data_IF_454088727101
#
_entry.id   IF_454088727101
#
_cell.length_a   1.000
_cell.length_b   1.000
_cell.length_c   1.000
_cell.angle_alpha   90.00
_cell.angle_beta   90.00
_cell.angle_gamma   90.00
#
_symmetry.space_group_name_H-M   'P 1'
#
loop_
_entity.id
_entity.type
_entity.pdbx_description
1 polymer ?
#
# COMPACT_ATOMS: atom_id res chain seq x y z
N UNK A 1 2.40 8.47 16.88
CA UNK A 1 3.54 8.01 16.13
C UNK A 1 2.68 6.68 14.78
N UNK A 2 1.32 6.54 14.93
CA UNK A 2 0.85 6.20 13.64
C UNK A 2 0.69 6.68 12.36
N UNK A 3 0.72 7.83 12.51
CA UNK A 3 1.00 8.94 11.04
C UNK A 3 1.57 8.33 9.85
N UNK A 4 2.82 7.70 10.17
CA UNK A 4 3.76 7.41 9.11
C UNK A 4 3.12 5.98 8.14
N UNK A 5 2.41 5.07 9.64
CA UNK A 5 1.31 4.17 9.01
C UNK A 5 0.49 4.40 7.74
N UNK A 6 -0.11 5.39 8.21
CA UNK A 6 -1.32 6.15 7.76
C UNK A 6 -0.91 6.82 5.97
N UNK A 7 0.44 7.55 6.22
CA UNK A 7 0.38 7.90 4.92
C UNK A 7 1.21 6.63 4.05
N UNK A 8 1.91 5.91 4.57
CA UNK A 8 2.65 4.99 3.71
C UNK A 8 1.69 4.42 3.31
N UNK A 9 0.48 3.67 3.80
CA UNK A 9 -0.70 2.98 3.23
C UNK A 9 -1.65 3.70 2.38
N UNK A 10 -1.75 5.11 2.44
CA UNK A 10 -2.45 6.25 1.96
C UNK A 10 -1.51 6.27 0.38
N UNK A 11 -0.45 6.40 0.75
CA UNK A 11 0.39 6.91 -1.06
C UNK A 11 0.46 5.78 -1.78
N UNK A 12 0.94 4.09 -0.86
CA UNK A 12 0.95 3.41 -1.58
C UNK A 12 -0.54 2.73 -2.13
N UNK A 13 -1.25 3.16 -1.92
CA UNK A 13 -2.95 2.70 -2.65
C UNK A 13 -3.21 3.47 -3.37
N UNK A 14 -3.41 5.50 -3.41
CA UNK A 14 -3.14 6.22 -4.55
C UNK A 14 -1.93 5.90 -5.41
N UNK A 15 -0.53 5.79 -5.90
CA UNK A 15 0.02 5.04 -6.63
C UNK A 15 -0.18 3.99 -7.40
N UNK A 16 -1.31 2.88 -6.94
CA UNK A 16 -1.49 2.01 -7.21
C UNK A 16 -2.36 2.61 -8.14
N UNK A 17 -3.37 3.24 -7.58
CA UNK A 17 -4.43 3.55 -8.57
C UNK A 17 -3.73 4.78 -9.94
N UNK A 18 -2.80 5.26 -9.61
CA UNK A 18 -2.35 5.78 -10.86
C UNK A 18 -1.69 5.17 -11.94
N UNK A 19 -1.02 3.99 -11.45
CA UNK A 19 -0.16 2.81 -11.81
C UNK A 19 -1.60 2.33 -13.06
N UNK A 20 -2.33 2.16 -12.50
CA UNK A 20 -3.78 1.15 -13.17
C UNK A 20 -3.87 1.97 -13.91
N UNK A 21 -4.36 3.50 -13.67
CA UNK A 21 -4.25 4.40 -14.91
C UNK A 21 -3.74 4.36 -15.67
N UNK A 22 -2.23 4.47 -15.47
CA UNK A 22 -1.19 4.09 -16.77
C UNK A 22 -1.49 3.12 -17.30
N UNK A 23 -1.82 1.60 -16.78
CA UNK A 23 -1.76 0.39 -17.52
C UNK A 23 -3.15 0.54 -18.23
N UNK A 24 -4.26 0.96 -18.27
CA UNK A 24 -5.33 1.36 -18.64
C UNK A 24 -4.99 2.39 -20.10
N UNK A 25 -4.47 3.27 -19.98
CA UNK A 25 -3.58 4.56 -21.01
C UNK A 25 -2.86 3.85 -21.85
N UNK A 26 -1.88 3.03 -21.57
CA UNK A 26 -1.04 1.83 -22.47
C UNK A 26 -1.83 1.14 -23.35
N UNK A 27 -2.50 0.66 -22.59
CA UNK A 27 -3.75 -0.24 -23.81
C UNK A 27 -4.93 -0.20 -24.47
N UNK A 28 -5.07 1.48 -23.99
CA UNK A 28 -6.19 2.16 -25.03
C UNK A 28 -5.57 3.14 -26.08
N UNK A 29 -4.50 3.60 -25.48
CA UNK A 29 -3.91 4.86 -26.59
C UNK A 29 -2.88 4.46 -26.92
N UNK A 30 -1.80 3.51 -26.62
CA UNK A 30 -0.62 3.09 -26.71
C UNK A 30 0.48 3.58 -26.06
N UNK A 31 0.38 4.96 -25.48
CA UNK A 31 1.27 5.44 -24.48
C UNK A 31 2.15 4.35 -23.41
N UNK A 32 3.19 3.99 -23.73
CA UNK A 32 3.93 3.16 -22.53
C UNK A 32 4.68 4.02 -21.60
N UNK A 33 5.19 5.13 -21.78
CA UNK A 33 5.90 6.09 -21.01
C UNK A 33 5.57 6.22 -19.48
N UNK A 34 3.72 5.63 -19.15
CA UNK A 34 2.87 6.14 -17.81
C UNK A 34 3.52 4.97 -17.03
N UNK A 35 3.48 3.89 -17.67
CA UNK A 35 3.73 2.48 -17.14
C UNK A 35 5.64 2.72 -16.62
N UNK A 36 6.04 2.84 -17.68
CA UNK A 36 7.18 3.18 -17.42
C UNK A 36 8.12 3.75 -16.26
N UNK A 37 7.73 4.87 -16.06
CA UNK A 37 8.06 5.85 -14.86
C UNK A 37 6.83 5.60 -13.59
N UNK A 38 5.53 5.06 -13.70
CA UNK A 38 5.11 5.11 -12.82
C UNK A 38 4.45 3.73 -12.00
N UNK A 39 5.37 2.68 -12.43
CA UNK A 39 5.91 1.29 -11.89
C UNK A 39 6.63 0.95 -10.81
N UNK A 40 8.02 2.05 -11.48
CA UNK A 40 8.75 1.81 -10.37
C UNK A 40 8.40 2.70 -9.26
N UNK A 41 7.78 3.77 -9.08
CA UNK A 41 7.25 4.38 -8.02
C UNK A 41 7.06 3.79 -7.25
N UNK A 42 5.84 3.06 -7.78
CA UNK A 42 4.66 2.37 -6.51
C UNK A 42 5.58 1.15 -6.24
N UNK A 43 5.82 0.68 -7.21
CA UNK A 43 7.18 -0.75 -6.29
C UNK A 43 8.13 -0.10 -5.38
N UNK A 44 8.45 0.68 -5.30
CA UNK A 44 9.26 1.72 -4.56
C UNK A 44 8.49 2.01 -3.06
N UNK A 45 7.16 2.62 -3.23
CA UNK A 45 6.57 3.11 -2.06
C UNK A 45 5.63 1.28 -1.55
N UNK A 46 5.53 0.72 -2.52
CA UNK A 46 5.21 -0.93 -2.09
C UNK A 46 6.48 -1.38 -0.87
N UNK A 47 7.11 -1.20 -1.52
CA UNK A 47 8.62 -2.47 -0.29
C UNK A 47 8.71 -1.12 0.71
N UNK A 48 8.42 0.55 0.78
CA UNK A 48 8.16 0.79 1.90
C UNK A 48 7.13 0.81 2.94
N UNK A 49 6.09 0.49 2.29
CA UNK A 49 4.80 0.27 2.76
C UNK A 49 4.47 -1.65 3.97
N UNK A 50 5.65 -2.57 2.73
CA UNK A 50 6.09 -3.76 3.54
C UNK A 50 6.98 -3.30 4.88
N UNK A 51 7.98 -2.95 4.88
CA UNK A 51 8.65 -2.33 5.56
C UNK A 51 8.31 -1.66 6.94
N UNK A 52 7.57 -0.60 6.78
CA UNK A 52 6.97 -0.27 7.92
C UNK A 52 5.67 -1.64 8.19
N UNK A 53 4.78 -2.00 7.34
CA UNK A 53 4.05 -3.08 8.52
C UNK A 53 4.99 -3.92 9.13
N UNK A 54 5.77 -4.23 8.66
CA UNK A 54 6.70 -5.18 9.58
C UNK A 54 7.76 -4.73 10.19
N UNK A 55 7.86 -3.36 10.83
CA UNK A 55 8.61 -2.73 11.58
C UNK A 55 7.21 -2.97 12.95
N UNK A 56 5.89 -2.57 12.38
CA UNK A 56 5.10 -2.06 13.42
C UNK A 56 3.99 -2.97 13.85
N UNK A 57 4.12 -4.10 13.03
CA UNK A 57 2.88 -5.07 13.12
C UNK A 57 2.64 -6.00 14.94
N UNK A 58 3.48 -5.86 15.01
CA UNK A 58 3.52 -6.31 16.85
C UNK A 58 2.79 -4.75 17.70
N UNK A 59 3.34 -4.21 17.78
CA UNK A 59 2.50 -3.06 17.87
C UNK A 59 1.58 -2.59 17.87
N UNK A 60 1.18 -3.02 16.57
CA UNK A 60 -0.30 -3.08 16.44
C UNK A 60 -0.94 -4.09 16.61
N UNK A 61 -0.74 -4.98 17.80
CA UNK A 61 -1.10 -6.33 18.33
C UNK A 61 -1.42 -7.15 17.50
N UNK A 62 -1.05 -7.55 15.96
CA UNK A 62 -1.50 -8.06 14.78
C UNK A 62 -0.65 -9.35 15.10
N UNK A 63 -0.89 -10.31 14.71
CA UNK A 63 -0.58 -12.12 14.92
C UNK A 63 0.21 -11.92 13.22
N UNK A 64 1.79 -12.93 12.91
CA UNK A 64 2.09 -12.37 11.42
C UNK A 64 1.31 -12.99 10.55
N UNK A 65 0.48 -13.80 10.60
CA UNK A 65 -0.62 -13.78 9.46
C UNK A 65 -1.03 -12.71 9.09
N UNK A 66 -2.04 -11.72 9.76
CA UNK A 66 -2.33 -10.60 9.57
C UNK A 66 -1.47 -9.99 8.88
N UNK A 67 -0.12 -10.12 9.21
CA UNK A 67 0.56 -8.75 8.70
C UNK A 67 0.88 -9.16 7.32
N UNK A 68 0.76 -10.35 7.13
CA UNK A 68 1.17 -10.88 5.75
C UNK A 68 0.06 -10.85 4.55
N UNK A 69 -1.44 -10.93 5.35
CA UNK A 69 -2.35 -10.91 4.69
C UNK A 69 -2.74 -9.34 4.20
N UNK A 70 -1.79 -8.43 5.31
CA UNK A 70 -1.95 -7.02 4.75
C UNK A 70 -0.60 -6.70 3.85
N UNK A 71 0.04 -7.43 3.90
CA UNK A 71 0.98 -7.24 2.41
C UNK A 71 0.51 -7.62 1.04
N UNK A 72 0.15 -8.77 1.04
CA UNK A 72 -1.10 -9.28 0.09
C UNK A 72 -1.97 -8.20 -0.52
N UNK A 73 -2.75 -8.32 0.87
CA UNK A 73 -3.58 -7.18 -0.07
C UNK A 73 -3.25 -5.31 -0.59
N UNK A 74 -1.45 -5.03 0.13
CA UNK A 74 -1.25 -4.04 -0.62
C UNK A 74 -0.60 -4.30 -2.28
N UNK A 75 -0.41 -5.61 -2.48
CA UNK A 75 -0.44 -6.27 -3.93
C UNK A 75 -1.59 -5.69 -4.64
N UNK A 76 -2.80 -5.88 -4.22
CA UNK A 76 -3.91 -5.92 -4.82
C UNK A 76 -4.46 -4.66 -5.25
N UNK A 77 -5.04 -3.98 -6.12
CA UNK A 77 -5.69 -2.77 -6.32
C UNK A 77 -6.77 -2.76 -4.90
N UNK A 78 -6.67 -1.80 -4.42
CA UNK A 78 -7.83 -1.24 -3.61
C UNK A 78 -7.05 -1.44 -1.81
N UNK A 79 -6.15 -2.87 -2.15
CA UNK A 79 -6.10 -3.10 -0.19
C UNK A 79 -4.94 -2.60 0.40
N UNK A 80 -4.14 -1.50 -0.28
CA UNK A 80 -3.68 -1.03 0.47
C UNK A 80 -4.48 0.16 1.65
N UNK A 81 -5.74 0.89 0.57
CA UNK A 81 -6.93 1.43 2.10
C UNK A 81 -7.86 0.18 2.91
N UNK A 82 -7.49 -0.91 2.46
CA UNK A 82 -8.15 -1.85 3.49
C UNK A 82 -7.18 -1.89 4.38
N UNK A 83 -5.59 -1.86 4.18
CA UNK A 83 -5.20 -1.83 5.47
C UNK A 83 -5.23 -0.83 5.84
N UNK A 84 -4.60 0.61 5.83
CA UNK A 84 -4.85 1.49 5.92
C UNK A 84 -6.42 1.84 7.09
N UNK A 85 -7.77 1.11 6.79
CA UNK A 85 -8.59 1.06 8.07
C UNK A 85 -8.46 -0.20 8.78
N UNK A 86 -7.52 -0.88 8.91
CA UNK A 86 -7.14 -2.12 10.09
C UNK A 86 -6.29 -1.58 10.53
N UNK A 87 -5.03 -0.76 10.21
CA UNK A 87 -4.33 0.29 10.63
C UNK A 87 -4.99 1.28 12.23
N UNK A 88 -6.04 2.17 11.36
CA UNK A 88 -6.97 2.90 12.20
C UNK A 88 -7.36 2.13 13.17
N UNK A 89 -8.43 1.33 12.85
CA UNK A 89 -8.51 0.00 14.19
C UNK A 89 -8.07 0.39 15.16
N UNK A 90 -6.47 -0.34 15.00
CA UNK A 90 -5.71 -1.44 15.52
C UNK A 90 -5.25 -0.05 16.38
N UNK A 91 -4.84 1.11 15.74
CA UNK A 91 -4.26 2.25 16.38
C UNK A 91 -5.03 2.37 17.52
N UNK A 92 -6.73 2.33 17.67
CA UNK A 92 -7.30 2.98 18.71
C UNK A 92 -7.43 1.95 19.84
N UNK A 93 -7.20 0.29 19.24
CA UNK A 93 -7.27 -0.30 20.17
C UNK A 93 -5.83 -0.81 21.10
N UNK A 94 -4.80 0.18 20.61
CA UNK A 94 -3.79 0.19 21.19
C UNK A 94 -3.38 1.13 22.13
N UNK A 95 -4.07 2.19 21.94
CA UNK A 95 -3.99 3.35 23.46
C UNK A 95 -4.51 2.98 24.61
#
# INVERSE_FOLDING_TARGET
MYRILHLTSRFEAVSYLILLAATAVKYTAGYEQGVTIIGPIHGVLYLIFVVVIARWFVQLKWSLKKAVVAMVLGSLPLGGFLVDRWISVSADYAK
#
